data_IF_510533547901
#
_entry.id   IF_510533547901
#
_cell.length_a   1.000
_cell.length_b   1.000
_cell.length_c   1.000
_cell.angle_alpha   90.00
_cell.angle_beta   90.00
_cell.angle_gamma   90.00
#
_symmetry.space_group_name_H-M   'P 1'
#
loop_
_entity.id
_entity.type
_entity.pdbx_description
1 polymer ?
#
# COMPACT_ATOMS: atom_id res chain seq x y z
N UNK A 1 -4.26 -3.90 -33.66
CA UNK A 1 -4.64 -3.04 -32.44
C UNK A 1 -5.51 -3.68 -31.41
N UNK A 2 -5.08 -4.54 -30.27
CA UNK A 2 -6.27 -5.43 -29.27
C UNK A 2 -6.26 -3.72 -28.25
N UNK A 3 -7.66 -3.48 -28.65
CA UNK A 3 -8.27 -2.34 -27.32
C UNK A 3 -9.06 -3.30 -26.66
N UNK A 4 -9.79 -4.12 -26.83
CA UNK A 4 -11.03 -4.63 -26.42
C UNK A 4 -11.00 -5.65 -25.56
N UNK A 5 -10.10 -6.26 -24.75
CA UNK A 5 -10.11 -7.32 -24.14
C UNK A 5 -10.09 -7.08 -22.36
N UNK A 6 -9.45 -5.71 -21.64
CA UNK A 6 -9.38 -5.41 -20.48
C UNK A 6 -11.13 -5.70 -20.11
N UNK A 7 -11.90 -5.01 -20.46
CA UNK A 7 -13.02 -4.65 -19.62
C UNK A 7 -13.78 -6.31 -19.42
N UNK A 8 -13.89 -6.78 -21.01
CA UNK A 8 -14.05 -8.62 -20.64
C UNK A 8 -13.11 -9.26 -19.62
N UNK A 9 -11.92 -9.34 -19.21
CA UNK A 9 -11.29 -9.68 -18.96
C UNK A 9 -11.51 -9.62 -17.25
N UNK A 10 -11.90 -8.20 -16.63
CA UNK A 10 -12.40 -7.76 -15.50
C UNK A 10 -13.54 -8.24 -14.91
N UNK A 11 -14.56 -8.29 -15.82
CA UNK A 11 -15.84 -8.95 -15.54
C UNK A 11 -15.78 -10.67 -15.17
N UNK A 12 -15.04 -10.94 -16.68
CA UNK A 12 -14.65 -12.50 -16.11
C UNK A 12 -14.27 -12.98 -14.58
N UNK A 13 -13.32 -11.91 -14.02
CA UNK A 13 -12.44 -12.16 -12.48
C UNK A 13 -13.80 -11.76 -11.67
N UNK A 14 -15.04 -10.99 -11.62
CA UNK A 14 -15.86 -10.39 -11.24
C UNK A 14 -16.88 -11.74 -10.79
N UNK A 15 -17.57 -12.27 -12.03
CA UNK A 15 -18.08 -13.59 -12.35
C UNK A 15 -18.78 -14.46 -11.21
N UNK A 16 -17.15 -14.96 -10.99
CA UNK A 16 -18.02 -16.39 -9.84
C UNK A 16 -18.43 -15.36 -8.29
N UNK A 17 -17.94 -14.36 -8.13
CA UNK A 17 -18.36 -13.62 -6.54
C UNK A 17 -20.02 -12.97 -6.91
N UNK A 18 -19.93 -12.96 -7.97
CA UNK A 18 -21.64 -12.22 -8.28
C UNK A 18 -22.53 -13.51 -8.36
N UNK A 19 -22.13 -14.53 -9.24
CA UNK A 19 -23.03 -15.52 -9.46
C UNK A 19 -23.66 -16.32 -8.38
N UNK A 20 -22.47 -16.43 -7.37
CA UNK A 20 -22.52 -16.86 -5.91
C UNK A 20 -23.90 -15.95 -4.45
N UNK A 21 -23.67 -14.74 -5.44
CA UNK A 21 -24.34 -13.70 -4.82
C UNK A 21 -24.18 -12.89 -3.48
N UNK A 22 -22.10 -12.86 -3.25
CA UNK A 22 -21.18 -12.18 -3.06
C UNK A 22 -21.05 -10.62 -2.98
N UNK A 23 -21.37 -10.55 -4.32
CA UNK A 23 -21.69 -9.05 -4.84
C UNK A 23 -22.65 -8.52 -5.74
N UNK A 24 -23.31 -7.46 -6.12
CA UNK A 24 -24.24 -7.37 -6.52
C UNK A 24 -24.32 -6.68 -7.87
N UNK A 25 -22.46 -6.18 -8.30
CA UNK A 25 -22.15 -6.12 -9.76
C UNK A 25 -20.36 -5.67 -9.44
N UNK A 26 -19.92 -6.52 -10.59
CA UNK A 26 -18.80 -6.20 -11.10
C UNK A 26 -18.16 -4.47 -10.37
N UNK A 27 -19.12 -3.45 -10.50
CA UNK A 27 -18.31 -2.15 -10.43
C UNK A 27 -18.26 -2.05 -8.34
N UNK A 28 -19.14 -2.80 -7.71
CA UNK A 28 -19.39 -3.07 -6.69
C UNK A 28 -17.42 -3.96 -6.19
N UNK A 29 -17.58 -5.07 -6.75
CA UNK A 29 -16.43 -6.13 -6.18
C UNK A 29 -15.11 -5.05 -6.47
N UNK A 30 -15.27 -4.48 -7.45
CA UNK A 30 -13.73 -3.92 -7.87
C UNK A 30 -13.42 -2.21 -6.87
N UNK A 31 -14.67 -2.11 -6.79
CA UNK A 31 -14.43 -1.33 -5.55
C UNK A 31 -13.96 -1.55 -4.07
N UNK A 32 -14.54 -2.58 -3.59
CA UNK A 32 -14.03 -2.97 -2.63
C UNK A 32 -12.51 -3.66 -2.40
N UNK A 33 -12.74 -4.17 -3.54
CA UNK A 33 -10.86 -4.90 -4.07
C UNK A 33 -9.96 -3.82 -3.59
N UNK A 34 -10.74 -2.71 -4.23
CA UNK A 34 -9.34 -1.67 -4.42
C UNK A 34 -9.03 -0.81 -3.13
N UNK A 35 -10.45 -0.67 -2.47
CA UNK A 35 -10.37 -0.13 -0.89
C UNK A 35 -9.68 -1.10 0.26
N UNK A 36 -10.26 -1.96 -0.19
CA UNK A 36 -9.25 -3.44 0.76
C UNK A 36 -8.06 -2.98 0.62
N UNK A 37 -7.36 -3.06 -0.81
CA UNK A 37 -6.07 -3.19 -0.86
C UNK A 37 -5.34 -2.22 -0.52
N UNK A 38 -6.13 -0.89 -1.12
CA UNK A 38 -5.43 0.70 -0.33
C UNK A 38 -5.64 0.49 0.99
N UNK A 39 -6.18 0.19 1.92
CA UNK A 39 -6.01 0.06 3.41
C UNK A 39 -4.90 -0.88 3.74
N UNK A 40 -5.00 -2.38 3.48
CA UNK A 40 -3.93 -3.13 3.55
C UNK A 40 -2.69 -2.67 3.40
N UNK A 41 -2.07 -2.41 2.04
CA UNK A 41 -0.89 -1.35 2.02
C UNK A 41 -0.49 -0.33 3.01
N UNK A 42 -1.99 0.32 3.67
CA UNK A 42 -1.80 1.79 4.17
C UNK A 42 -1.15 1.07 5.38
N UNK A 43 -2.02 -0.28 6.17
CA UNK A 43 -1.56 -0.88 7.47
C UNK A 43 -0.28 -1.55 7.07
N UNK A 44 -0.11 -2.19 6.23
CA UNK A 44 1.46 -2.73 6.10
C UNK A 44 3.00 -1.85 6.27
N UNK A 45 2.45 -0.78 5.43
CA UNK A 45 4.10 0.23 6.35
C UNK A 45 4.10 1.25 7.38
N UNK A 46 2.39 1.40 7.52
CA UNK A 46 2.40 1.61 8.89
C UNK A 46 2.96 0.87 10.13
N UNK A 47 2.55 -0.36 9.83
CA UNK A 47 3.32 -1.19 11.01
C UNK A 47 5.05 -1.19 10.58
N UNK A 48 5.32 -1.41 9.57
CA UNK A 48 6.72 -1.19 9.21
C UNK A 48 7.88 -0.20 10.12
N UNK A 49 7.09 0.83 9.69
CA UNK A 49 7.27 1.77 10.53
C UNK A 49 7.62 2.06 11.74
N UNK A 50 6.54 1.30 12.39
CA UNK A 50 6.29 1.42 14.02
C UNK A 50 7.49 0.88 14.40
N UNK A 51 7.52 -0.31 13.83
CA UNK A 51 8.15 -1.50 14.41
C UNK A 51 9.70 -0.94 14.84
N UNK A 52 9.92 -0.54 13.31
CA UNK A 52 11.27 0.32 13.37
C UNK A 52 11.24 1.50 14.31
N UNK A 53 10.56 2.29 14.88
CA UNK A 53 10.62 3.50 15.54
C UNK A 53 10.45 3.04 16.78
N UNK A 54 10.12 1.87 17.55
CA UNK A 54 10.31 0.91 18.62
C UNK A 54 11.75 0.30 18.56
N UNK A 55 11.91 -0.14 17.42
CA UNK A 55 13.81 -0.87 17.19
C UNK A 55 14.66 -0.26 18.02
N UNK A 56 14.24 0.96 17.36
CA UNK A 56 15.93 2.31 17.20
C UNK A 56 15.30 3.08 18.49
N UNK A 57 13.77 3.43 19.08
CA UNK A 57 13.54 4.27 20.38
C UNK A 57 14.07 6.08 19.92
N UNK A 58 13.92 6.21 18.10
CA UNK A 58 14.12 7.08 17.58
C UNK A 58 12.68 7.76 17.01
N UNK A 59 12.96 8.79 15.90
CA UNK A 59 12.52 9.06 14.95
C UNK A 59 13.20 8.92 13.56
N UNK A 60 12.78 8.44 12.16
CA UNK A 60 13.18 7.94 11.29
C UNK A 60 13.89 9.37 10.93
N UNK A 61 14.15 10.60 11.50
CA UNK A 61 14.79 11.91 11.34
C UNK A 61 16.05 11.86 11.82
N UNK A 62 15.60 11.44 13.27
CA UNK A 62 16.88 11.40 14.04
C UNK A 62 17.64 10.05 14.02
N UNK A 63 17.44 9.08 13.63
CA UNK A 63 17.62 7.76 12.89
C UNK A 63 19.05 8.14 11.70
N UNK A 64 18.33 8.88 10.92
CA UNK A 64 18.98 9.53 10.05
C UNK A 64 20.43 10.44 10.27
N UNK A 65 20.00 10.82 10.68
CA UNK A 65 21.12 11.71 11.34
C UNK A 65 22.32 10.77 12.22
N UNK A 66 21.35 9.84 13.16
CA UNK A 66 22.82 9.01 13.63
C UNK A 66 23.55 8.20 12.72
N UNK A 67 23.72 8.10 11.90
CA UNK A 67 23.58 7.09 10.66
C UNK A 67 24.76 8.07 9.93
N UNK A 68 24.97 9.33 9.69
CA UNK A 68 25.94 10.35 8.95
C UNK A 68 27.19 9.87 10.31
N UNK A 69 26.99 9.37 11.21
CA UNK A 69 28.24 9.19 12.19
C UNK A 69 29.28 7.89 11.90
N UNK A 70 28.74 7.11 11.31
CA UNK A 70 28.53 5.30 10.86
C UNK A 70 27.43 4.81 11.33
N UNK A 71 26.92 3.72 9.66
CA UNK A 71 26.21 2.66 10.53
C UNK A 71 26.87 1.57 9.98
N UNK A 72 26.56 0.60 10.94
CA UNK A 72 26.68 -1.19 10.58
C UNK A 72 25.63 -1.39 8.84
N UNK A 73 26.53 -2.38 8.47
CA UNK A 73 25.54 -2.93 7.44
C UNK A 73 23.63 -2.75 8.03
N UNK A 74 23.72 -3.96 8.69
CA UNK A 74 22.39 -4.08 9.52
C UNK A 74 21.29 -2.94 9.84
N UNK A 75 22.07 -1.37 10.10
CA UNK A 75 21.91 -0.38 10.42
C UNK A 75 20.54 0.69 9.18
N UNK A 76 21.72 -0.16 7.95
CA UNK A 76 21.59 0.70 6.61
C UNK A 76 20.78 -0.81 6.09
N UNK A 77 20.31 -1.48 6.21
CA UNK A 77 19.24 -2.18 5.57
C UNK A 77 17.84 -1.61 6.42
N UNK A 78 18.29 -1.53 7.71
CA UNK A 78 17.03 -1.11 8.11
C UNK A 78 16.50 0.23 8.04
N UNK A 79 17.17 1.36 7.80
CA UNK A 79 17.38 2.55 7.20
C UNK A 79 16.28 2.93 5.89
N UNK A 80 16.73 1.58 4.45
CA UNK A 80 16.02 1.52 3.48
C UNK A 80 15.42 1.22 3.67
N UNK A 81 14.63 0.50 4.75
CA UNK A 81 12.98 -0.64 4.73
C UNK A 81 12.42 0.89 5.19
N UNK A 82 13.04 1.39 6.08
CA UNK A 82 12.36 2.59 6.97
C UNK A 82 11.92 3.62 5.65
N UNK A 83 12.98 3.99 5.27
CA UNK A 83 12.68 5.14 4.18
C UNK A 83 11.70 4.54 3.14
N UNK A 84 12.11 3.46 2.15
CA UNK A 84 10.49 2.77 1.41
C UNK A 84 9.55 2.58 2.43
N UNK A 85 9.22 2.14 3.22
CA UNK A 85 7.42 2.05 4.40
C UNK A 85 7.21 3.56 4.11
N UNK A 86 8.21 5.09 4.74
CA UNK A 86 7.92 5.97 4.34
C UNK A 86 7.28 6.94 3.12
N UNK A 87 7.71 6.41 1.96
CA UNK A 87 7.70 7.03 0.67
C UNK A 87 6.26 5.77 -0.04
N UNK A 88 6.25 4.95 0.27
CA UNK A 88 5.41 4.12 0.26
C UNK A 88 3.85 4.31 0.86
N UNK A 89 3.85 4.61 2.30
CA UNK A 89 2.68 5.07 3.03
C UNK A 89 2.56 6.29 2.37
N UNK A 90 2.96 7.54 2.02
CA UNK A 90 2.58 8.40 1.44
C UNK A 90 2.08 8.41 0.04
N UNK A 91 2.57 7.57 -0.81
CA UNK A 91 2.05 7.38 -2.06
C UNK A 91 0.35 6.68 -2.08
N UNK A 92 0.57 5.52 -1.14
CA UNK A 92 -0.80 5.01 -0.98
C UNK A 92 -1.90 6.05 -0.73
N UNK A 93 -1.46 7.04 0.67
CA UNK A 93 -2.37 7.60 0.78
C UNK A 93 -2.96 8.76 0.20
N UNK A 94 -2.08 9.27 -0.64
CA UNK A 94 -2.36 10.00 -1.91
C UNK A 94 -3.35 9.56 -2.81
N UNK A 95 -3.09 8.11 -3.15
CA UNK A 95 -3.96 7.37 -4.21
C UNK A 95 -5.51 6.89 -3.38
N UNK A 96 -5.20 6.83 -2.31
CA UNK A 96 -6.95 6.49 -1.44
C UNK A 96 -7.76 7.98 -0.97
N UNK A 97 -6.96 9.05 -1.40
CA UNK A 97 -7.54 10.28 -0.77
C UNK A 97 -7.95 10.78 -2.38
N UNK A 98 -7.37 10.38 -3.58
CA UNK A 98 -7.99 10.14 -4.65
C UNK A 98 -9.26 9.65 -5.26
N UNK A 99 -9.32 8.39 -4.56
CA UNK A 99 -10.07 7.67 -4.87
C UNK A 99 -11.60 8.32 -4.37
N UNK A 100 -11.51 8.82 -2.95
CA UNK A 100 -12.71 9.54 -2.25
C UNK A 100 -13.29 10.83 -3.39
N UNK A 101 -12.54 11.26 -3.67
CA UNK A 101 -12.91 12.44 -4.88
C UNK A 101 -13.42 12.11 -6.47
N UNK A 102 -13.08 10.66 -7.00
CA UNK A 102 -13.81 10.69 -8.08
C UNK A 102 -14.78 9.85 -8.41
N UNK A 103 -15.83 9.67 -7.10
CA UNK A 103 -17.20 8.96 -7.06
C UNK A 103 -18.16 9.99 -6.36
#
# INVERSE_FOLDING_TARGET
>A
MMKHRTIHDLEELAKPFIDIGLYDSDVTFFRDLLESTVEHKLNHYEQIIKKLERKYDVSFGDFSKKLERGATITEEDDWMEWEAAINMLGAWRKTGRLHKYLI
#
